data_IF_997222805119
#
_entry.id   IF_997222805119
#
_cell.length_a   1.000
_cell.length_b   1.000
_cell.length_c   1.000
_cell.angle_alpha   90.00
_cell.angle_beta   90.00
_cell.angle_gamma   90.00
#
_symmetry.space_group_name_H-M   'P 1'
#
loop_
_entity.id
_entity.type
_entity.pdbx_description
1 polymer ?
#
# COMPACT_ATOMS: atom_id res chain seq x y z
N UNK A 1 -14.67 20.29 20.16
CA UNK A 1 -14.83 18.85 20.09
C UNK A 1 -15.88 18.18 19.08
N UNK A 2 -17.18 19.26 18.71
CA UNK A 2 -17.98 18.55 17.25
C UNK A 2 -17.18 18.66 16.30
N UNK A 3 -16.23 19.49 16.13
CA UNK A 3 -15.66 19.94 14.80
C UNK A 3 -14.35 18.92 15.12
N UNK A 4 -14.01 18.31 15.75
CA UNK A 4 -12.86 17.40 16.10
C UNK A 4 -13.24 15.92 14.91
N UNK A 5 -14.57 15.72 15.68
CA UNK A 5 -15.14 14.41 15.06
C UNK A 5 -15.99 14.63 13.39
N UNK A 6 -16.47 15.98 13.40
CA UNK A 6 -16.57 16.45 11.72
C UNK A 6 -15.20 16.31 10.74
N UNK A 7 -14.19 16.17 11.56
CA UNK A 7 -12.94 16.86 10.83
C UNK A 7 -12.42 15.41 10.53
N UNK A 8 -12.89 14.78 11.43
CA UNK A 8 -11.94 12.73 11.45
C UNK A 8 -13.29 12.36 10.62
N UNK A 9 -14.40 12.47 10.44
CA UNK A 9 -15.64 11.77 9.03
C UNK A 9 -14.76 12.67 8.10
N UNK A 10 -14.72 13.76 7.65
CA UNK A 10 -14.45 14.41 6.63
C UNK A 10 -12.71 14.05 6.13
N UNK A 11 -11.86 13.66 7.14
CA UNK A 11 -10.70 13.01 6.38
C UNK A 11 -10.88 11.90 5.96
N UNK A 12 -11.94 10.84 6.87
CA UNK A 12 -11.87 9.54 6.44
C UNK A 12 -12.80 9.31 5.09
N UNK A 13 -13.98 9.95 5.01
CA UNK A 13 -14.55 10.31 3.68
C UNK A 13 -13.79 10.79 2.19
N UNK A 14 -13.04 11.66 2.39
CA UNK A 14 -11.96 12.52 1.46
C UNK A 14 -10.92 11.05 1.29
N UNK A 15 -10.42 10.10 2.30
CA UNK A 15 -9.18 8.86 2.32
C UNK A 15 -9.84 8.08 1.17
N UNK A 16 -11.12 7.80 1.64
CA UNK A 16 -12.03 7.25 0.90
C UNK A 16 -12.33 6.84 -0.79
N UNK A 17 -12.76 8.19 -0.98
CA UNK A 17 -12.65 8.80 -2.95
C UNK A 17 -11.24 8.56 -3.36
N UNK A 18 -10.17 9.01 -2.73
CA UNK A 18 -9.14 9.11 -3.51
C UNK A 18 -8.16 7.70 -3.31
N UNK A 19 -8.61 6.84 -2.18
CA UNK A 19 -8.36 5.85 -2.74
C UNK A 19 -8.94 4.99 -4.01
N UNK A 20 -10.29 5.37 -3.89
CA UNK A 20 -10.89 4.53 -5.20
C UNK A 20 -10.42 5.19 -6.43
N UNK A 21 -10.42 6.59 -6.17
CA UNK A 21 -9.99 6.78 -7.48
C UNK A 21 -8.84 6.46 -8.00
N UNK A 22 -8.00 6.07 -7.17
CA UNK A 22 -6.65 5.61 -7.41
C UNK A 22 -6.72 4.25 -7.75
N UNK A 23 -7.82 3.41 -7.39
CA UNK A 23 -8.09 1.81 -7.72
C UNK A 23 -8.60 1.81 -9.06
N UNK A 24 -9.44 2.75 -9.42
CA UNK A 24 -10.15 3.23 -10.65
C UNK A 24 -9.06 3.46 -11.93
N UNK A 25 -8.39 4.87 -11.66
CA UNK A 25 -7.00 5.15 -12.36
C UNK A 25 -6.20 3.85 -12.84
N UNK A 26 -5.71 2.91 -11.92
CA UNK A 26 -4.91 2.01 -12.07
C UNK A 26 -5.44 0.86 -12.47
N UNK A 27 -7.08 0.43 -12.44
CA UNK A 27 -7.27 -0.60 -12.97
C UNK A 27 -8.23 -0.21 -14.27
N UNK A 28 -8.42 1.10 -14.99
CA UNK A 28 -8.51 1.63 -16.16
C UNK A 28 -7.60 1.92 -17.18
N UNK A 29 -5.93 1.57 -16.37
CA UNK A 29 -4.38 2.12 -17.32
C UNK A 29 -4.87 1.13 -18.44
N UNK A 30 -3.60 1.98 -19.74
CA UNK A 30 -3.50 0.90 -20.59
C UNK A 30 -2.79 -0.13 -19.88
N UNK A 31 -2.74 -1.25 -21.23
CA UNK A 31 -1.67 -2.07 -20.72
C UNK A 31 -0.13 -1.78 -21.11
N UNK A 32 0.46 -2.18 -19.86
CA UNK A 32 2.10 -1.64 -19.48
C UNK A 32 2.90 -3.50 -20.20
N UNK A 33 3.90 -2.52 -20.69
CA UNK A 33 5.02 -2.92 -21.55
C UNK A 33 5.46 -4.17 -19.98
N UNK A 34 5.70 -5.12 -21.00
CA UNK A 34 5.93 -6.59 -20.19
C UNK A 34 7.30 -6.39 -19.77
N UNK A 35 7.66 -6.79 -18.61
CA UNK A 35 8.85 -6.81 -18.44
C UNK A 35 9.38 -8.22 -18.41
N UNK A 36 8.99 -9.52 -18.30
CA UNK A 36 9.22 -10.95 -18.72
C UNK A 36 9.97 -10.98 -18.09
N UNK A 37 10.16 -10.69 -16.45
CA UNK A 37 10.57 -11.59 -15.13
C UNK A 37 10.64 -12.88 -14.90
N UNK A 38 11.29 -13.64 -14.99
CA UNK A 38 11.31 -14.91 -14.59
C UNK A 38 12.11 -15.09 -13.37
N UNK A 39 11.96 -15.60 -12.58
CA UNK A 39 10.65 -17.21 -12.66
C UNK A 39 9.54 -16.07 -12.54
N UNK A 40 8.85 -16.85 -13.65
CA UNK A 40 7.01 -16.18 -13.30
C UNK A 40 6.47 -17.18 -12.15
N UNK A 41 5.84 -16.89 -11.51
CA UNK A 41 5.76 -17.36 -10.09
C UNK A 41 4.18 -18.37 -9.84
N UNK A 42 3.67 -18.24 -10.70
CA UNK A 42 2.35 -19.09 -10.94
C UNK A 42 2.83 -20.14 -12.63
N UNK A 43 3.96 -20.30 -12.67
CA UNK A 43 4.47 -21.30 -13.69
C UNK A 43 5.09 -22.29 -12.64
N UNK A 44 4.88 -24.05 -13.57
CA UNK A 44 5.38 -25.08 -12.88
C UNK A 44 7.05 -25.09 -12.27
N UNK A 45 7.57 -23.76 -13.74
CA UNK A 45 9.17 -24.04 -13.22
C UNK A 45 9.66 -23.60 -12.64
N UNK A 46 10.33 -24.01 -11.12
CA UNK A 46 10.67 -23.49 -9.64
C UNK A 46 12.15 -22.95 -10.34
N UNK A 47 12.74 -23.46 -11.36
CA UNK A 47 14.05 -23.08 -11.74
C UNK A 47 14.19 -22.27 -12.63
N UNK A 48 13.49 -21.44 -13.38
CA UNK A 48 13.43 -20.96 -14.56
C UNK A 48 12.74 -21.21 -15.58
N UNK A 49 12.42 -20.99 -16.90
CA UNK A 49 11.61 -21.28 -17.96
C UNK A 49 10.41 -21.24 -18.08
N UNK A 50 9.71 -20.75 -19.22
CA UNK A 50 8.51 -20.35 -19.86
C UNK A 50 7.95 -21.09 -19.98
N UNK A 51 6.88 -21.44 -19.80
CA UNK A 51 5.80 -21.95 -21.36
C UNK A 51 5.98 -22.35 -22.53
N UNK A 52 6.78 -20.89 -23.14
CA UNK A 52 7.61 -20.58 -24.59
C UNK A 52 8.34 -21.61 -24.64
N UNK A 53 8.98 -22.35 -23.50
CA UNK A 53 9.95 -23.97 -24.23
C UNK A 53 9.43 -24.65 -24.70
N UNK A 54 8.12 -24.62 -24.53
CA UNK A 54 7.33 -25.82 -24.85
C UNK A 54 6.26 -25.92 -26.20
N UNK A 55 7.12 -26.82 -26.85
CA UNK A 55 6.79 -26.95 -28.59
C UNK A 55 5.12 -26.59 -28.60
N UNK A 56 4.79 -25.81 -29.79
CA UNK A 56 3.52 -25.91 -29.88
C UNK A 56 2.36 -25.23 -28.76
N UNK A 57 3.52 -24.67 -28.09
CA UNK A 57 2.34 -24.06 -26.61
C UNK A 57 1.21 -23.43 -26.71
N UNK A 58 1.12 -22.62 -28.00
CA UNK A 58 0.26 -21.88 -28.37
C UNK A 58 -0.95 -22.84 -28.02
N UNK A 59 -1.08 -24.23 -28.70
CA UNK A 59 -2.24 -24.82 -28.70
C UNK A 59 -2.48 -25.74 -27.34
N UNK A 60 -1.70 -25.33 -26.50
CA UNK A 60 -2.17 -26.04 -25.10
C UNK A 60 -2.49 -24.91 -24.01
N UNK A 61 -3.63 -25.20 -22.82
CA UNK A 61 -3.91 -24.34 -22.22
C UNK A 61 -2.59 -24.27 -21.55
N UNK A 62 -2.67 -22.98 -20.63
CA UNK A 62 -1.51 -22.48 -19.95
C UNK A 62 -2.13 -22.63 -18.35
N UNK A 63 -1.33 -23.64 -17.94
CA UNK A 63 -1.53 -23.96 -16.42
C UNK A 63 -1.07 -22.72 -15.47
N UNK A 64 -1.54 -22.32 -15.31
CA UNK A 64 -1.39 -20.74 -13.87
C UNK A 64 -1.88 -21.52 -12.21
N UNK A 65 -0.79 -21.46 -11.50
CA UNK A 65 -0.60 -21.97 -9.81
C UNK A 65 -1.11 -20.50 -9.48
N UNK A 66 -2.28 -19.87 -9.08
CA UNK A 66 -2.73 -18.99 -8.40
C UNK A 66 -2.48 -19.07 -7.09
N UNK A 67 -2.10 -20.11 -6.19
CA UNK A 67 -1.79 -20.42 -4.83
C UNK A 67 -0.23 -19.80 -4.97
N UNK A 68 0.87 -20.38 -6.18
CA UNK A 68 2.30 -20.47 -6.33
C UNK A 68 2.02 -18.51 -6.01
N UNK A 69 1.52 -18.15 -6.94
CA UNK A 69 1.38 -16.20 -7.25
C UNK A 69 1.06 -15.77 -5.74
N UNK A 70 0.12 -15.89 -5.00
CA UNK A 70 -0.44 -15.51 -3.93
C UNK A 70 0.75 -15.56 -2.80
N UNK A 71 1.07 -16.98 -2.63
CA UNK A 71 2.48 -17.33 -2.02
C UNK A 71 3.74 -16.07 -1.63
N UNK A 72 4.09 -16.16 -3.07
CA UNK A 72 4.97 -15.25 -3.40
C UNK A 72 4.91 -13.64 -3.81
N UNK A 73 3.88 -13.32 -2.94
CA UNK A 73 3.08 -12.33 -3.20
C UNK A 73 3.03 -11.65 -1.72
N UNK A 74 2.41 -13.28 -0.54
CA UNK A 74 2.81 -12.79 0.55
C UNK A 74 4.29 -12.48 1.23
N UNK A 75 5.13 -13.23 0.86
CA UNK A 75 6.18 -13.32 0.92
C UNK A 75 7.19 -11.99 1.06
N UNK A 76 6.66 -11.39 -0.63
CA UNK A 76 7.04 -10.32 -0.59
C UNK A 76 6.77 -8.55 -0.15
N UNK A 77 5.25 -9.33 0.35
CA UNK A 77 4.95 -8.25 0.86
C UNK A 77 4.86 -8.48 2.85
N UNK A 78 4.71 -9.47 3.45
CA UNK A 78 4.72 -9.40 4.35
C UNK A 78 6.65 -9.44 4.90
N UNK A 79 7.10 -10.48 4.66
CA UNK A 79 8.56 -10.50 4.44
C UNK A 79 9.78 -9.42 4.04
N UNK A 80 8.89 -9.11 3.05
CA UNK A 80 10.17 -7.98 1.87
C UNK A 80 11.27 -8.65 1.59
N UNK A 81 10.56 -9.88 0.96
CA UNK A 81 12.11 -11.11 0.41
C UNK A 81 12.76 -10.66 -0.94
N UNK A 82 12.07 -9.82 -1.43
CA UNK A 82 12.98 -9.10 -2.78
C UNK A 82 14.20 -8.29 -1.77
N UNK A 83 13.56 -7.51 -0.86
CA UNK A 83 14.45 -6.72 -0.71
C UNK A 83 15.55 -7.30 0.50
N UNK A 84 15.16 -8.07 1.50
CA UNK A 84 16.05 -9.24 2.07
C UNK A 84 17.04 -9.74 1.16
N UNK A 85 16.63 -10.18 -0.19
CA UNK A 85 17.73 -11.22 -1.02
C UNK A 85 19.16 -9.88 -1.76
N UNK A 86 18.25 -8.95 -2.29
CA UNK A 86 18.84 -7.99 -3.03
C UNK A 86 19.76 -6.85 -2.31
N UNK A 87 18.95 -6.70 -1.05
CA UNK A 87 19.41 -5.35 -0.08
C UNK A 87 19.31 -5.70 1.16
N UNK A 88 20.09 -6.43 2.21
CA UNK A 88 20.22 -6.63 2.98
C UNK A 88 20.05 -5.24 3.84
N UNK A 89 20.69 -4.73 4.17
CA UNK A 89 21.39 -3.59 4.66
C UNK A 89 19.85 -2.71 4.68
N UNK A 90 19.40 -2.59 3.88
CA UNK A 90 17.67 -2.03 3.62
C UNK A 90 17.08 -2.78 4.27
N UNK A 91 16.95 -3.87 4.29
CA UNK A 91 16.15 -4.71 4.87
C UNK A 91 15.95 -4.49 6.66
N UNK A 92 17.42 -4.74 7.21
CA UNK A 92 17.17 -4.21 8.73
C UNK A 92 16.42 -3.35 9.15
N UNK A 93 15.98 -2.15 8.27
CA UNK A 93 15.37 -1.51 8.73
C UNK A 93 13.55 -1.06 8.07
N UNK A 94 13.56 -1.55 6.75
CA UNK A 94 12.74 -1.65 5.95
C UNK A 94 11.59 -3.02 6.52
N UNK A 95 12.37 -3.79 7.20
CA UNK A 95 11.68 -4.98 7.78
C UNK A 95 10.64 -4.18 9.08
N UNK A 96 11.44 -3.87 10.16
CA UNK A 96 10.57 -3.16 11.17
C UNK A 96 9.49 -2.25 10.92
N UNK A 97 9.51 -1.49 10.44
CA UNK A 97 9.30 -0.55 9.50
C UNK A 97 7.55 -0.47 9.32
N UNK A 98 7.53 -1.97 8.44
CA UNK A 98 6.86 -2.37 7.44
C UNK A 98 6.02 -3.38 8.58
N UNK A 99 6.56 -4.31 9.73
CA UNK A 99 6.15 -4.95 10.13
C UNK A 99 5.50 -4.25 11.43
N UNK A 100 5.84 -3.21 11.48
CA UNK A 100 5.29 -1.80 12.95
C UNK A 100 3.63 -1.42 12.38
N UNK A 101 3.96 -1.10 10.84
CA UNK A 101 2.85 -0.72 10.19
C UNK A 101 1.60 -1.66 10.34
N UNK A 102 2.14 -2.74 9.59
CA UNK A 102 1.47 -3.97 9.78
C UNK A 102 0.70 -4.28 11.56
N UNK A 103 1.04 -4.16 12.21
CA UNK A 103 0.87 -4.56 13.66
C UNK A 103 -0.01 -3.12 13.98
N UNK A 104 0.53 -2.14 13.86
CA UNK A 104 -0.78 -0.51 13.90
C UNK A 104 -1.68 -1.10 13.37
N UNK A 105 -1.75 -1.24 12.15
CA UNK A 105 -3.23 -1.22 11.34
C UNK A 105 -3.69 -2.55 11.97
N UNK A 106 -2.99 -3.63 12.18
CA UNK A 106 -3.90 -4.71 13.20
C UNK A 106 -4.58 -4.09 14.82
N UNK A 107 -4.37 -3.21 15.39
CA UNK A 107 -4.39 -2.69 16.12
C UNK A 107 -5.96 -1.68 16.15
N UNK A 108 -5.64 -1.20 15.35
CA UNK A 108 -6.87 -0.12 14.41
C UNK A 108 -7.85 -1.44 14.49
N UNK A 109 -7.79 -2.61 13.54
CA UNK A 109 -8.86 -3.37 13.69
C UNK A 109 -9.22 -4.21 14.68
N UNK A 110 -8.01 -4.83 15.83
CA UNK A 110 -9.13 -4.88 17.12
C UNK A 110 -9.45 -4.28 17.67
N UNK A 111 -8.92 -2.67 17.66
CA UNK A 111 -10.20 -1.49 18.42
C UNK A 111 -11.63 -1.37 17.70
N UNK A 112 -11.42 -1.50 16.47
CA UNK A 112 -12.69 -1.86 16.31
C UNK A 112 -14.05 -2.50 16.67
N UNK A 113 -13.00 -4.14 16.78
CA UNK A 113 -13.61 -5.04 16.86
C UNK A 113 -14.09 -5.20 18.69
N UNK A 114 -13.24 -4.69 19.37
CA UNK A 114 -13.59 -4.45 20.86
C UNK A 114 -14.86 -3.28 20.85
N UNK A 115 -14.67 -2.23 20.26
CA UNK A 115 -16.28 -1.57 19.61
C UNK A 115 -17.68 -2.06 19.36
N UNK A 116 -17.12 -3.15 18.42
CA UNK A 116 -18.54 -3.87 17.90
C UNK A 116 -19.02 -4.92 18.85
N UNK A 117 -18.22 -5.55 19.60
CA UNK A 117 -18.51 -6.24 20.30
C UNK A 117 -18.78 -6.02 22.06
N UNK A 118 -18.44 -4.82 22.34
CA UNK A 118 -19.48 -3.67 22.99
C UNK A 118 -20.50 -3.16 23.06
N UNK A 119 -20.93 -2.81 21.95
CA UNK A 119 -22.33 -2.84 21.20
C UNK A 119 -23.34 -4.11 21.12
N UNK A 120 -22.44 -5.31 20.84
CA UNK A 120 -23.54 -6.53 20.53
C UNK A 120 -23.12 -6.94 22.21
N UNK A 121 -23.05 -6.10 22.98
CA UNK A 121 -23.45 -6.55 24.59
C UNK A 121 -22.34 -7.82 24.95
N UNK A 122 -21.19 -8.02 24.28
CA UNK A 122 -20.85 -9.41 24.21
C UNK A 122 -19.66 -9.35 25.55
N UNK A 123 -19.00 -7.94 25.43
CA UNK A 123 -18.01 -7.52 26.37
C UNK A 123 -18.01 -6.03 26.52
N UNK A 124 -17.84 -5.74 27.68
CA UNK A 124 -17.66 -4.50 28.04
C UNK A 124 -16.54 -3.58 28.04
N UNK A 125 -16.58 -2.20 27.56
CA UNK A 125 -15.19 -1.80 26.92
C UNK A 125 -14.28 -1.35 28.06
N UNK A 126 -13.18 -1.62 27.94
CA UNK A 126 -12.43 -1.33 29.08
C UNK A 126 -12.35 -1.81 30.28
N UNK A 127 -13.12 -2.87 30.04
CA UNK A 127 -13.23 -3.96 31.49
C UNK A 127 -12.59 -5.24 31.15
N UNK A 128 -12.00 -5.66 32.25
CA UNK A 128 -11.18 -7.37 32.23
C UNK A 128 -11.95 -8.41 32.98
N UNK A 129 -13.18 -8.21 32.49
CA UNK A 129 -13.88 -9.14 33.86
C UNK A 129 -14.67 -10.51 32.75
N UNK A 130 -14.58 -10.47 31.03
CA UNK A 130 -14.63 -11.73 30.67
C UNK A 130 -13.06 -12.39 29.83
N UNK A 131 -13.11 -13.39 29.93
CA UNK A 131 -11.98 -14.06 29.03
C UNK A 131 -11.60 -13.48 27.47
N UNK A 132 -12.68 -13.52 26.90
CA UNK A 132 -12.57 -12.88 25.62
C UNK A 132 -11.75 -10.78 25.62
N UNK A 133 -12.90 -10.29 26.63
CA UNK A 133 -11.97 -9.12 26.99
C UNK A 133 -10.59 -8.71 27.49
N UNK A 134 -9.86 -9.72 27.78
CA UNK A 134 -9.17 -9.54 28.89
C UNK A 134 -8.10 -10.36 27.67
N UNK A 135 -8.05 -10.84 26.80
CA UNK A 135 -7.55 -11.25 25.70
C UNK A 135 -7.44 -10.20 24.64
N UNK A 136 -8.80 -9.82 24.08
CA UNK A 136 -8.49 -8.65 23.37
C UNK A 136 -7.98 -7.59 24.00
N UNK A 137 -7.87 -7.23 24.85
CA UNK A 137 -7.56 -5.60 25.44
C UNK A 137 -5.28 -6.10 25.49
N UNK A 138 -4.77 -6.98 25.58
CA UNK A 138 -3.71 -7.43 25.85
C UNK A 138 -3.49 -7.76 24.50
N UNK A 139 -3.66 -8.44 23.51
CA UNK A 139 -3.55 -8.38 22.09
C UNK A 139 -3.43 -6.65 21.18
N UNK A 140 -4.43 -6.11 21.80
CA UNK A 140 -4.02 -4.69 21.22
C UNK A 140 -3.16 -3.90 21.84
N UNK A 141 -3.20 -4.14 23.58
CA UNK A 141 -1.51 -3.26 23.75
C UNK A 141 -0.25 -3.72 23.54
N UNK A 142 -0.67 -5.12 23.12
CA UNK A 142 1.01 -5.73 22.46
C UNK A 142 1.03 -5.23 21.10
N UNK A 143 0.06 -5.41 20.43
CA UNK A 143 0.28 -5.09 18.98
C UNK A 143 0.25 -3.51 18.65
N UNK A 144 -0.04 -2.81 19.44
CA UNK A 144 -0.22 -1.21 19.74
C UNK A 144 1.41 -0.87 20.22
N UNK A 145 1.72 -1.07 20.83
CA UNK A 145 3.26 -0.62 21.41
C UNK A 145 4.32 -1.30 20.20
N UNK A 146 4.04 -2.73 20.54
CA UNK A 146 5.05 -3.30 19.66
C UNK A 146 5.10 -2.80 18.21
N UNK A 147 3.99 -2.53 17.46
CA UNK A 147 3.71 -1.50 16.36
C UNK A 147 4.47 -0.16 16.33
N UNK A 148 4.14 0.55 17.17
CA UNK A 148 4.56 1.80 17.56
C UNK A 148 6.15 1.58 17.49
N UNK A 149 6.60 1.18 18.21
CA UNK A 149 8.25 0.83 19.07
C UNK A 149 8.95 0.71 17.33
N UNK A 150 8.39 -0.16 16.73
CA UNK A 150 8.96 -1.06 15.64
C UNK A 150 8.84 0.18 14.21
N UNK A 151 7.64 0.43 14.01
CA UNK A 151 7.63 1.75 13.09
C UNK A 151 8.21 3.25 13.37
N UNK A 152 8.65 3.36 14.66
CA UNK A 152 9.45 4.65 15.09
C UNK A 152 10.94 4.12 14.83
N UNK A 153 11.39 3.16 15.35
CA UNK A 153 12.76 2.57 14.82
C UNK A 153 12.88 2.33 13.62
N UNK A 154 11.89 1.77 12.91
CA UNK A 154 12.24 1.53 11.48
C UNK A 154 12.47 3.27 10.33
N UNK A 155 11.41 4.24 10.68
CA UNK A 155 11.83 5.21 10.18
C UNK A 155 12.76 5.87 10.63
N UNK A 156 13.48 5.87 12.25
CA UNK A 156 15.08 6.59 12.12
C UNK A 156 16.01 5.77 11.58
N UNK A 157 15.58 4.65 11.45
CA UNK A 157 16.85 3.52 10.72
C UNK A 157 16.67 4.06 9.30
N UNK A 158 15.76 4.15 8.96
CA UNK A 158 15.26 4.68 7.10
C UNK A 158 15.98 5.83 6.67
N UNK A 159 15.38 6.96 7.56
CA UNK A 159 16.08 7.96 7.29
C UNK A 159 17.78 8.28 7.77
N UNK A 160 18.09 7.74 8.29
CA UNK A 160 19.51 7.61 8.86
C UNK A 160 19.96 6.90 7.05
N UNK A 161 19.52 5.77 7.08
CA UNK A 161 20.54 5.14 5.63
C UNK A 161 19.90 5.99 4.39
N UNK A 162 19.02 6.75 4.03
CA UNK A 162 18.71 7.89 3.08
C UNK A 162 19.94 8.90 3.20
N UNK A 163 20.00 9.76 4.51
CA UNK A 163 20.99 10.48 4.70
C UNK A 163 22.41 10.24 4.25
N UNK A 164 22.65 8.91 5.09
CA UNK A 164 24.06 8.62 5.25
C UNK A 164 24.65 7.96 4.05
N UNK A 165 23.79 6.85 3.23
CA UNK A 165 24.05 5.93 2.08
C UNK A 165 24.17 6.70 0.54
N UNK A 166 25.34 6.94 0.36
CA UNK A 166 25.44 7.87 -1.05
C UNK A 166 24.78 6.58 -2.22
N UNK A 167 24.59 5.75 -2.39
CA UNK A 167 23.92 4.96 -3.33
C UNK A 167 22.23 5.72 -3.20
N UNK A 168 21.66 6.30 -2.20
CA UNK A 168 20.07 6.53 -2.13
C UNK A 168 20.55 7.82 -2.56
N UNK A 169 21.55 8.88 -2.98
CA UNK A 169 21.45 9.86 -3.27
C UNK A 169 20.20 10.65 -4.60
N UNK A 170 20.67 9.90 -5.44
CA UNK A 170 19.94 9.61 -6.40
C UNK A 170 18.09 9.25 -6.57
N UNK A 171 17.90 9.04 -5.93
CA UNK A 171 17.15 8.42 -5.44
C UNK A 171 16.31 8.72 -4.44
N UNK A 172 16.47 9.95 -3.56
CA UNK A 172 15.85 10.25 -2.66
C UNK A 172 15.51 11.58 -3.33
N UNK A 173 14.01 11.55 -2.92
CA UNK A 173 13.11 12.78 -3.48
C UNK A 173 13.31 13.74 -1.87
N UNK A 174 12.85 15.15 -1.49
CA UNK A 174 12.27 15.62 -0.39
C UNK A 174 11.09 15.06 0.34
N UNK A 175 10.03 14.29 -0.59
CA UNK A 175 8.74 13.40 -0.52
C UNK A 175 9.36 12.69 0.42
N UNK A 176 10.65 11.50 0.37
CA UNK A 176 10.32 10.74 0.88
C UNK A 176 10.83 10.64 2.28
N UNK A 177 11.63 11.86 2.29
CA UNK A 177 11.95 11.97 3.74
C UNK A 177 10.31 12.70 4.57
N UNK A 178 10.18 13.55 3.99
CA UNK A 178 8.59 14.12 4.41
C UNK A 178 7.77 13.60 5.04
N UNK A 179 7.27 11.99 4.20
CA UNK A 179 6.62 10.81 4.77
C UNK A 179 7.31 9.84 6.07
N UNK A 180 8.56 9.89 6.14
CA UNK A 180 9.22 9.05 7.10
C UNK A 180 9.03 10.16 7.94
N UNK A 181 9.45 11.65 8.14
CA UNK A 181 9.41 12.43 9.17
C UNK A 181 7.79 12.76 10.13
N UNK A 182 6.87 12.57 8.93
CA UNK A 182 5.74 12.50 9.61
C UNK A 182 4.70 11.85 9.69
N UNK A 183 5.31 9.96 9.92
CA UNK A 183 4.96 9.00 10.16
C UNK A 183 5.69 8.83 11.69
N UNK A 184 6.63 9.60 11.86
CA UNK A 184 7.86 9.26 13.08
C UNK A 184 6.98 9.90 13.87
N UNK A 185 6.91 11.30 13.28
CA UNK A 185 5.79 12.49 14.38
C UNK A 185 4.97 11.94 15.04
N UNK A 186 4.21 11.41 14.02
CA UNK A 186 2.95 10.20 14.57
C UNK A 186 3.03 9.53 15.73
N UNK A 187 3.82 8.85 14.94
CA UNK A 187 4.11 7.63 15.76
C UNK A 187 4.60 7.99 17.55
N UNK A 188 5.45 9.22 17.25
CA UNK A 188 5.50 9.46 18.43
C UNK A 188 5.09 9.93 19.50
N UNK A 189 3.91 10.66 19.17
CA UNK A 189 2.65 11.58 19.48
C UNK A 189 2.20 10.09 20.14
N UNK A 190 1.60 9.28 19.00
CA UNK A 190 0.99 8.29 19.65
C UNK A 190 1.15 7.79 20.79
N UNK A 191 2.58 7.58 20.58
CA UNK A 191 3.55 6.67 21.63
C UNK A 191 3.21 7.35 23.31
N UNK A 192 3.63 8.87 23.21
CA UNK A 192 3.62 9.28 24.37
C UNK A 192 2.20 9.72 24.98
N UNK A 193 1.27 9.67 24.05
CA UNK A 193 -0.24 9.46 24.54
C UNK A 193 -0.69 8.63 25.73
N UNK A 194 -0.29 7.52 24.78
CA UNK A 194 -0.42 5.96 25.06
C UNK A 194 -0.08 5.63 26.61
N UNK A 195 1.60 6.60 26.91
CA UNK A 195 1.98 6.17 28.02
C UNK A 195 1.67 7.28 29.02
N UNK A 196 0.81 8.08 28.69
CA UNK A 196 1.02 9.50 29.91
C UNK A 196 -0.65 9.57 30.28
N UNK A 197 -1.32 9.75 29.24
CA UNK A 197 -2.73 9.76 29.31
C UNK A 197 -3.74 8.78 28.87
N UNK A 198 -3.89 7.87 27.85
CA UNK A 198 -4.10 6.79 27.02
C UNK A 198 -3.66 5.70 27.74
N UNK A 199 -3.48 4.85 28.34
CA UNK A 199 -3.02 3.30 28.67
C UNK A 199 -4.22 2.73 28.11
N UNK A 200 -3.72 1.26 27.27
CA UNK A 200 -4.21 0.29 27.21
C UNK A 200 -5.32 1.00 26.22
N UNK A 201 -5.23 1.80 25.21
CA UNK A 201 -5.82 2.50 24.50
C UNK A 201 -7.58 3.07 24.73
N UNK A 202 -7.48 3.35 26.05
CA UNK A 202 -9.02 3.77 26.46
C UNK A 202 -9.78 4.48 25.65
N UNK A 203 -8.98 5.44 25.72
CA UNK A 203 -9.61 7.10 25.10
C UNK A 203 -10.24 6.54 23.70
N UNK A 204 -8.58 5.77 22.57
CA UNK A 204 -8.80 5.36 21.58
C UNK A 204 -9.87 4.56 21.05
N UNK A 205 -10.28 3.63 21.97
CA UNK A 205 -11.29 2.52 22.17
C UNK A 205 -12.85 3.52 22.31
N UNK A 206 -13.39 4.37 23.13
CA UNK A 206 -14.16 5.34 23.32
C UNK A 206 -14.42 6.28 22.24
N UNK A 207 -13.27 6.94 21.65
CA UNK A 207 -13.61 7.68 20.63
C UNK A 207 -14.02 6.86 19.19
N UNK A 208 -13.52 5.40 19.47
CA UNK A 208 -14.06 4.89 18.30
C UNK A 208 -15.54 4.48 18.34
N UNK A 209 -15.70 4.18 19.75
CA UNK A 209 -17.09 3.89 19.94
C UNK A 209 -18.16 5.51 19.39
N UNK A 210 -17.58 6.56 19.72
CA UNK A 210 -18.63 7.77 19.96
C UNK A 210 -18.50 8.05 17.73
N UNK A 211 -17.70 7.69 17.37
CA UNK A 211 -17.54 7.63 15.25
C UNK A 211 -18.80 6.95 15.51
N UNK A 212 -18.73 5.02 15.84
CA UNK A 212 -20.30 4.33 15.91
C UNK A 212 -21.15 4.80 15.59
N UNK A 213 -21.51 5.62 16.93
CA UNK A 213 -22.55 6.05 17.60
C UNK A 213 -23.39 7.32 17.42
N UNK A 214 -22.20 8.25 16.28
CA UNK A 214 -22.45 9.57 16.01
C UNK A 214 -22.63 10.49 17.22
N UNK A 215 -21.44 10.37 18.96
CA UNK A 215 -21.98 10.79 19.80
C UNK A 215 -20.72 11.48 19.97
N UNK A 216 -21.10 12.95 19.77
CA UNK A 216 -19.89 14.40 19.83
C UNK A 216 -19.74 14.06 21.48
N UNK A 217 -19.32 13.53 22.26
CA UNK A 217 -18.80 13.84 23.54
C UNK A 217 -17.37 14.40 23.82
N UNK A 218 -17.24 15.45 24.61
CA UNK A 218 -15.90 15.90 24.84
C UNK A 218 -14.89 15.15 25.55
N UNK A 219 -13.61 15.35 24.25
CA UNK A 219 -12.54 14.84 24.82
C UNK A 219 -11.97 16.31 25.53
N UNK A 220 -11.08 15.61 26.59
CA UNK A 220 -10.34 17.05 27.59
C UNK A 220 -8.94 16.94 27.58
N UNK A 221 -8.23 15.30 27.13
CA UNK A 221 -7.40 15.14 26.98
C UNK A 221 -6.31 15.64 25.50
N UNK A 222 -5.76 16.90 25.35
CA UNK A 222 -4.96 17.76 24.67
C UNK A 222 -3.95 16.71 23.67
N UNK A 223 -3.32 15.77 24.52
CA UNK A 223 -2.50 15.19 23.87
C UNK A 223 -2.79 14.21 22.80
N UNK A 224 -4.07 13.68 23.09
CA UNK A 224 -4.95 12.90 22.08
C UNK A 224 -5.61 13.16 21.11
N UNK A 225 -6.27 14.32 21.52
CA UNK A 225 -6.86 15.77 20.48
C UNK A 225 -5.58 16.13 19.18
N UNK A 226 -4.61 16.45 19.56
CA UNK A 226 -3.00 16.30 18.56
C UNK A 226 -3.20 15.00 17.77
N UNK A 227 -2.75 13.69 18.76
CA UNK A 227 -2.49 12.64 18.03
C UNK A 227 -4.08 12.59 16.92
N UNK A 228 -5.32 12.72 17.44
CA UNK A 228 -6.46 12.62 16.50
C UNK A 228 -6.47 13.85 15.10
N UNK A 229 -6.19 14.92 15.60
CA UNK A 229 -5.95 15.73 14.20
C UNK A 229 -4.69 15.03 13.21
N UNK A 230 -3.70 14.81 13.96
CA UNK A 230 -2.24 14.60 12.94
C UNK A 230 -2.70 13.12 12.23
N UNK A 231 -3.29 12.01 12.79
CA UNK A 231 -3.74 10.91 12.15
C UNK A 231 -4.96 11.13 11.20
N UNK A 232 -5.57 12.43 11.40
CA UNK A 232 -7.05 12.61 10.50
C UNK A 232 -6.03 13.77 9.15
N UNK A 233 -4.93 14.28 9.76
CA UNK A 233 -4.21 14.72 8.44
C UNK A 233 -3.53 13.68 7.63
N UNK A 234 -2.81 12.88 8.40
CA UNK A 234 -2.29 11.35 7.36
C UNK A 234 -3.08 10.79 6.66
N UNK A 235 -4.42 10.92 6.94
CA UNK A 235 -5.80 10.02 6.20
C UNK A 235 -5.51 10.60 5.08
N UNK A 236 -5.63 12.47 5.27
CA UNK A 236 -6.06 13.29 3.84
C UNK A 236 -4.86 13.51 3.16
N UNK A 237 -3.18 13.52 3.54
CA UNK A 237 -2.02 13.32 2.91
C UNK A 237 -1.87 11.41 2.68
N UNK A 238 -1.84 10.96 2.89
CA UNK A 238 -1.42 9.36 2.46
C UNK A 238 -1.77 9.02 1.30
N UNK A 239 -3.27 9.59 0.31
CA UNK A 239 -3.63 9.10 -0.91
C UNK A 239 -3.28 9.51 -1.85
N UNK A 240 -2.37 10.91 -1.52
CA UNK A 240 -1.73 12.10 -2.56
C UNK A 240 -0.14 11.62 -2.72
N UNK A 241 0.41 10.42 -2.15
CA UNK A 241 1.90 10.74 -1.71
C UNK A 241 2.28 9.63 -2.47
N UNK A 242 3.83 9.42 -2.39
CA UNK A 242 4.17 7.99 -2.92
C UNK A 242 3.96 6.62 -1.89
N UNK A 243 3.48 7.16 -0.99
CA UNK A 243 2.45 5.87 0.26
C UNK A 243 1.52 5.12 -0.64
N UNK A 244 0.98 5.50 -1.18
CA UNK A 244 -0.32 4.60 -1.81
C UNK A 244 0.59 3.75 -2.52
N UNK A 245 1.96 3.24 -2.48
CA UNK A 245 2.56 1.89 -3.49
C UNK A 245 1.42 0.69 -2.86
N UNK A 246 1.40 1.05 -1.53
CA UNK A 246 0.66 0.14 -0.53
C UNK A 246 -0.56 -0.79 -1.30
N UNK A 247 -1.33 0.16 -1.53
CA UNK A 247 -2.68 -0.64 -2.16
C UNK A 247 -1.98 -0.76 -3.75
N UNK A 248 -1.16 -0.20 -4.02
CA UNK A 248 -1.12 -0.49 -5.85
C UNK A 248 -0.49 -2.29 -5.42
N UNK A 249 0.47 -2.88 -4.10
CA UNK A 249 1.31 -3.34 -4.45
C UNK A 249 0.46 -5.06 -4.44
N UNK A 250 -1.09 -4.73 -3.59
CA UNK A 250 -2.26 -5.57 -3.45
C UNK A 250 -2.55 -6.04 -4.74
N UNK A 251 -2.94 -4.78 -5.77
CA UNK A 251 -3.57 -5.07 -6.64
C UNK A 251 -2.91 -5.18 -8.02
N UNK A 252 -1.94 -4.27 -8.11
CA UNK A 252 -1.60 -4.48 -9.47
C UNK A 252 -0.03 -4.87 -9.35
N UNK A 253 0.62 -5.60 -8.30
CA UNK A 253 1.75 -5.92 -8.31
C UNK A 253 2.55 -7.56 -8.95
N UNK A 254 0.86 -8.12 -9.17
CA UNK A 254 1.02 -9.81 -10.18
C UNK A 254 1.11 -9.44 -11.27
N UNK A 255 0.16 -8.34 -11.50
CA UNK A 255 -0.24 -8.21 -13.22
C UNK A 255 0.92 -7.34 -13.72
N UNK A 256 2.00 -6.51 -13.13
CA UNK A 256 3.19 -5.74 -13.41
C UNK A 256 4.24 -6.87 -13.55
N UNK A 257 4.43 -7.77 -12.50
CA UNK A 257 5.97 -8.87 -12.35
C UNK A 257 5.57 -10.14 -13.34
N UNK A 258 4.11 -10.41 -13.29
CA UNK A 258 4.10 -12.05 -13.54
C UNK A 258 3.28 -11.87 -15.19
N UNK A 259 3.46 -10.77 -15.39
CA UNK A 259 1.76 -10.80 -16.23
C UNK A 259 2.85 -11.57 -17.43
N UNK A 260 1.87 -12.50 -18.51
CA UNK A 260 2.70 -13.64 -19.13
C UNK A 260 1.12 -14.14 -20.06
N UNK A 261 -0.41 -12.86 -20.45
CA UNK A 261 -1.26 -13.37 -20.96
C UNK A 261 -0.94 -13.77 -22.45
N UNK A 262 -0.90 -14.54 -23.46
CA UNK A 262 -0.51 -14.67 -24.67
C UNK A 262 -1.42 -13.65 -25.90
N UNK A 263 -1.49 -12.83 -26.35
CA UNK A 263 -2.07 -12.07 -27.41
C UNK A 263 -3.05 -12.88 -28.45
N UNK A 264 -4.19 -13.16 -27.88
CA UNK A 264 -4.51 -13.95 -29.07
C UNK A 264 -5.56 -13.33 -29.65
N UNK A 265 -5.85 -13.26 -30.98
CA UNK A 265 -6.99 -12.67 -31.93
C UNK A 265 -8.14 -12.34 -31.15
N UNK A 266 -8.99 -11.62 -31.33
CA UNK A 266 -10.21 -11.44 -30.60
C UNK A 266 -10.46 -11.37 -29.27
N UNK A 267 -9.15 -11.46 -28.55
CA UNK A 267 -9.48 -11.45 -26.86
C UNK A 267 -9.07 -10.56 -26.45
N UNK A 268 -9.21 -10.50 -25.19
CA UNK A 268 -9.10 -9.02 -24.37
C UNK A 268 -8.20 -8.00 -24.53
N UNK A 269 -6.91 -8.63 -24.96
CA UNK A 269 -5.85 -7.71 -24.97
C UNK A 269 -5.33 -7.53 -26.05
N UNK A 270 -5.63 -7.60 -27.44
CA UNK A 270 -5.76 -7.58 -28.62
C UNK A 270 -6.73 -5.95 -28.35
N UNK A 271 -7.77 -6.20 -27.94
CA UNK A 271 -8.74 -5.28 -27.83
C UNK A 271 -7.88 -3.50 -27.13
N UNK A 272 -7.58 -4.33 -25.60
CA UNK A 272 -6.65 -3.15 -25.40
C UNK A 272 -5.33 -2.75 -26.21
N UNK A 273 -4.44 -3.36 -26.85
CA UNK A 273 -3.51 -2.58 -27.66
C UNK A 273 -4.10 -2.35 -28.94
N UNK A 274 -5.47 -2.75 -29.24
CA UNK A 274 -6.07 -1.52 -30.67
C UNK A 274 -5.99 -0.47 -29.56
N UNK A 275 -7.09 -0.17 -29.04
CA UNK A 275 -7.82 0.90 -28.19
C UNK A 275 -5.95 1.87 -27.97
N UNK A 276 -4.77 1.50 -27.61
CA UNK A 276 -3.98 2.05 -27.25
C UNK A 276 -2.92 2.99 -28.09
N UNK A 277 -3.07 1.57 -29.48
CA UNK A 277 -2.46 2.07 -30.87
C UNK A 277 -3.49 3.41 -31.49
N UNK A 278 -4.31 4.04 -30.78
CA UNK A 278 -5.47 5.26 -31.15
C UNK A 278 -4.34 6.27 -30.19
N UNK A 279 -3.79 6.34 -29.29
CA UNK A 279 -3.51 7.07 -28.06
C UNK A 279 -2.45 8.34 -29.00
N UNK A 280 -2.70 9.45 -29.05
CA UNK A 280 -1.44 10.13 -29.47
C UNK A 280 -0.40 10.71 -28.84
N UNK A 281 0.57 10.51 -29.93
CA UNK A 281 2.26 10.93 -29.60
C UNK A 281 2.51 12.07 -29.38
N UNK A 282 2.44 12.47 -27.74
CA UNK A 282 2.95 14.23 -27.56
C UNK A 282 4.47 14.72 -27.16
N UNK A 283 5.03 13.45 -27.62
CA UNK A 283 6.61 14.18 -27.81
C UNK A 283 7.09 13.81 -29.09
N UNK A 284 8.23 14.55 -28.78
CA UNK A 284 9.11 14.93 -30.59
C UNK A 284 10.58 14.27 -30.58
N UNK A 285 10.78 13.86 -31.82
CA UNK A 285 12.20 13.26 -31.80
C UNK A 285 12.37 13.09 -33.52
N UNK A 286 13.88 13.40 -33.79
CA UNK A 286 13.36 13.12 -35.41
C UNK A 286 13.27 11.76 -36.28
N UNK A 287 12.69 10.55 -35.30
CA UNK A 287 12.37 9.42 -35.84
C UNK A 287 10.86 9.32 -35.51
N UNK A 288 10.43 10.30 -34.49
CA UNK A 288 8.91 10.34 -34.26
C UNK A 288 8.05 11.23 -34.74
N UNK A 289 6.97 10.79 -35.38
CA UNK A 289 5.65 11.91 -35.83
C UNK A 289 4.99 12.26 -34.85
N UNK A 290 5.26 13.67 -34.08
CA UNK A 290 4.97 14.20 -33.08
C UNK A 290 2.65 14.75 -33.56
N UNK A 291 2.04 14.35 -32.47
CA UNK A 291 0.62 14.55 -33.18
C UNK A 291 -0.25 13.49 -34.19
N UNK A 292 0.67 12.21 -34.06
CA UNK A 292 -0.03 11.24 -35.11
C UNK A 292 -0.22 10.00 -33.70
N UNK A 293 -1.08 9.27 -34.08
CA UNK A 293 -1.09 7.79 -33.04
C UNK A 293 -0.27 7.27 -33.47
N UNK A 294 -0.43 6.37 -32.23
CA UNK A 294 0.77 5.02 -32.24
C UNK A 294 0.61 4.05 -33.59
N UNK A 295 -0.32 4.03 -33.83
CA UNK A 295 -0.73 3.28 -35.01
C UNK A 295 -0.01 4.06 -36.09
N UNK A 296 -0.26 5.06 -36.51
CA UNK A 296 0.51 5.47 -37.72
C UNK A 296 1.87 5.75 -37.59
N UNK A 297 2.04 5.92 -36.38
CA UNK A 297 4.00 6.35 -36.32
C UNK A 297 4.70 4.29 -36.31
N UNK A 298 3.85 3.62 -35.47
CA UNK A 298 4.21 2.08 -36.30
C UNK A 298 4.37 1.65 -37.66
N UNK A 299 3.66 2.30 -38.42
CA UNK A 299 3.79 1.95 -39.68
C UNK A 299 3.97 2.79 -40.75
N UNK A 300 4.84 3.86 -40.22
CA UNK A 300 5.12 5.22 -41.29
C UNK A 300 6.54 5.31 -40.51
N UNK A 301 7.61 5.38 -41.79
CA UNK A 301 9.06 5.25 -41.67
C UNK A 301 9.48 6.48 -41.71
N UNK A 302 9.79 7.38 -41.13
CA UNK A 302 10.10 8.69 -40.97
C UNK A 302 11.23 8.97 -41.48
N UNK A 303 12.14 8.09 -41.84
CA UNK A 303 13.20 8.26 -42.47
C UNK A 303 13.25 7.75 -43.93
N UNK A 304 12.07 6.81 -44.39
CA UNK A 304 12.06 7.33 -46.00
C UNK A 304 12.07 8.39 -46.59
N UNK A 305 12.25 8.75 -47.08
CA UNK A 305 12.83 10.35 -47.75
C UNK A 305 12.01 10.29 -48.61
N UNK A 306 11.55 11.58 -48.97
CA UNK A 306 10.72 11.97 -50.30
C UNK A 306 11.61 11.82 -51.22
N UNK A 307 11.93 10.75 -52.06
CA UNK A 307 12.11 10.67 -53.22
C UNK A 307 11.39 11.20 -54.21
#
# INVERSE_FOLDING_TARGET
MILLYLFTYFSLFVFIVLVFSKIIKYSSAPVHVRWELYPVAHEKNKYGGSYYEEPKWWKNEIKKSHIAELWVMFEEIIFLKGVYIHNRKLWYFSFPFHLGLYLIVATFFLIVISVLFDLASLVVLNTDTLFVGILLNNVINIFGYGGLVLTCLGCIGLIFQRATDKKFKFYNSAMDFTNLYFILILGVVVFITLVNSNTGFIESKIFVKNLFTLNFAAINDVSFIIHVILLSLFFLYFPITRMMHLFAKYFTYHKVRWEDEPNVKGGKLEKKIKEALNFGVSWSAPHIQTGKTWAEVATTNPTEEKK
#
